data_IF_222095527177
#
_entry.id   IF_222095527177
#
_cell.length_a   1.000
_cell.length_b   1.000
_cell.length_c   1.000
_cell.angle_alpha   90.00
_cell.angle_beta   90.00
_cell.angle_gamma   90.00
#
_symmetry.space_group_name_H-M   'P 1'
#
loop_
_entity.id
_entity.type
_entity.pdbx_description
1 polymer ?
#
# COMPACT_ATOMS: atom_id res chain seq x y z
N UNK A 1 20.99 -18.37 -21.78
CA UNK A 1 21.27 -17.72 -20.41
C UNK A 1 20.23 -16.64 -20.53
N UNK A 2 19.18 -16.62 -19.75
CA UNK A 2 18.07 -15.00 -20.13
C UNK A 2 18.34 -14.74 -18.51
N UNK A 3 19.52 -13.99 -18.36
CA UNK A 3 19.73 -12.80 -17.15
C UNK A 3 17.91 -12.10 -16.69
N UNK A 4 17.34 -12.66 -15.79
CA UNK A 4 16.18 -12.29 -15.03
C UNK A 4 17.12 -10.81 -14.20
N UNK A 5 17.08 -9.42 -14.97
CA UNK A 5 17.42 -8.54 -14.58
C UNK A 5 16.75 -8.12 -13.24
N UNK A 6 16.84 -9.32 -12.12
CA UNK A 6 16.52 -8.46 -10.85
C UNK A 6 16.67 -7.03 -10.59
N UNK A 7 16.13 -5.77 -10.76
CA UNK A 7 16.62 -4.82 -10.52
C UNK A 7 17.26 -4.81 -9.00
N UNK A 8 18.41 -4.43 -8.84
CA UNK A 8 18.80 -4.43 -7.03
C UNK A 8 18.80 -3.51 -6.29
N UNK A 9 17.17 -2.64 -6.80
CA UNK A 9 17.28 -1.25 -5.47
C UNK A 9 16.08 -1.35 -5.04
N UNK A 10 15.15 -2.40 -4.79
CA UNK A 10 13.99 -2.53 -3.88
C UNK A 10 13.57 -3.23 -3.32
N UNK A 11 14.63 -4.00 -2.55
CA UNK A 11 14.26 -4.88 -1.36
C UNK A 11 13.35 -3.78 -0.09
N UNK A 12 12.31 -3.81 -0.49
CA UNK A 12 10.93 -3.70 0.51
C UNK A 12 10.35 -4.67 1.21
N UNK A 13 9.98 -4.58 2.23
CA UNK A 13 9.38 -5.68 2.96
C UNK A 13 7.66 -4.77 3.30
N UNK A 14 7.20 -5.66 3.02
CA UNK A 14 5.38 -4.75 2.96
C UNK A 14 5.10 -5.77 4.08
N UNK A 15 4.31 -5.76 4.92
CA UNK A 15 3.47 -6.33 5.77
C UNK A 15 2.15 -5.90 6.23
N UNK A 16 1.24 -6.64 6.07
CA UNK A 16 -0.07 -6.32 6.10
C UNK A 16 -0.22 -6.20 8.44
N UNK A 17 -0.01 -5.09 8.75
CA UNK A 17 -0.15 -4.97 9.75
C UNK A 17 -1.52 -5.08 11.29
N UNK A 18 -2.39 -4.89 10.19
CA UNK A 18 -4.25 -4.51 10.65
C UNK A 18 -4.98 -4.03 9.96
N UNK A 19 -6.41 -4.86 9.83
CA UNK A 19 -7.27 -4.41 9.52
C UNK A 19 -8.72 -4.20 10.52
N UNK A 20 -9.03 -2.99 10.95
CA UNK A 20 -9.76 -3.02 11.84
C UNK A 20 -11.80 -2.32 10.60
N UNK A 21 -12.41 -2.84 11.03
CA UNK A 21 -13.66 -2.50 10.83
C UNK A 21 -14.39 -1.73 11.47
N UNK A 22 -15.11 -0.03 10.73
CA UNK A 22 -16.19 0.77 11.70
C UNK A 22 -17.46 0.34 11.09
N UNK A 23 -18.65 -0.35 11.34
CA UNK A 23 -19.75 -0.15 11.46
C UNK A 23 -20.63 0.76 12.07
N UNK A 24 -20.90 1.82 11.14
CA UNK A 24 -21.30 2.81 11.52
C UNK A 24 -22.95 2.61 11.00
N UNK A 25 -23.26 2.18 10.50
CA UNK A 25 -24.86 1.43 10.08
C UNK A 25 -24.77 0.15 9.25
N UNK A 26 -25.64 -0.58 9.90
CA UNK A 26 -26.01 -2.04 9.41
C UNK A 26 -26.40 -2.05 8.34
N UNK A 27 -27.05 -0.97 7.59
CA UNK A 27 -27.74 -0.95 6.24
C UNK A 27 -26.31 0.22 5.05
N UNK A 28 -25.31 0.47 5.29
CA UNK A 28 -24.61 1.58 5.14
C UNK A 28 -23.34 0.78 4.71
N UNK A 29 -22.51 1.63 3.59
CA UNK A 29 -21.16 1.11 3.44
C UNK A 29 -20.41 1.06 4.70
N UNK A 30 -19.67 -0.37 4.68
CA UNK A 30 -18.75 -0.22 5.91
C UNK A 30 -17.09 0.45 5.59
N UNK A 31 -16.75 0.78 6.84
CA UNK A 31 -15.38 1.58 6.57
C UNK A 31 -14.44 0.74 7.37
N UNK A 32 -13.73 0.09 5.88
CA UNK A 32 -12.19 -0.55 6.56
C UNK A 32 -11.06 0.49 6.53
N UNK A 33 -10.48 0.19 7.26
CA UNK A 33 -8.74 0.63 7.60
C UNK A 33 -7.86 -0.55 7.70
N UNK A 34 -7.35 -0.15 6.81
CA UNK A 34 -6.35 -1.35 6.51
C UNK A 34 -4.54 -0.51 6.58
N UNK A 35 -3.69 -0.88 7.72
CA UNK A 35 -2.38 -0.64 7.73
C UNK A 35 -1.32 -1.57 7.48
N UNK A 36 -0.31 -1.47 6.25
CA UNK A 36 0.37 -1.82 5.49
C UNK A 36 1.78 -1.29 6.38
N UNK A 37 2.90 -2.03 7.09
CA UNK A 37 4.32 -1.28 7.37
C UNK A 37 4.96 -1.28 6.39
N UNK A 38 5.72 -0.82 5.88
CA UNK A 38 6.79 -0.53 4.84
C UNK A 38 8.18 -0.32 4.99
N UNK A 39 9.07 -1.68 5.33
CA UNK A 39 10.02 -1.24 6.07
C UNK A 39 11.62 -1.71 4.81
N UNK A 40 12.61 -1.30 5.03
CA UNK A 40 13.90 -1.11 4.26
C UNK A 40 14.93 -0.90 5.10
N UNK A 41 15.74 -1.72 5.33
CA UNK A 41 17.09 -1.36 6.17
C UNK A 41 16.75 -0.75 7.98
N UNK A 42 16.28 -1.62 8.58
CA UNK A 42 15.60 -0.72 9.87
C UNK A 42 14.77 0.97 9.31
N UNK A 43 14.53 1.04 8.48
CA UNK A 43 13.43 2.50 8.58
C UNK A 43 12.41 1.79 7.64
N UNK A 44 11.07 2.38 8.27
CA UNK A 44 9.55 2.08 7.70
C UNK A 44 8.88 3.03 8.08
N UNK A 45 7.77 2.88 7.65
CA UNK A 45 6.64 3.90 7.26
C UNK A 45 5.27 2.93 7.18
N UNK A 46 3.88 3.49 7.91
CA UNK A 46 2.84 3.28 8.19
C UNK A 46 2.31 3.63 7.08
N UNK A 47 1.61 2.93 5.83
CA UNK A 47 0.25 3.24 5.34
C UNK A 47 -0.73 2.57 5.41
N UNK A 48 -1.64 3.54 5.96
CA UNK A 48 -2.99 3.17 6.16
C UNK A 48 -4.16 3.81 5.16
N UNK A 49 -4.81 2.50 4.70
CA UNK A 49 -5.28 2.84 3.45
C UNK A 49 -6.84 2.87 3.82
N UNK A 50 -8.17 3.21 3.43
CA UNK A 50 -9.07 3.69 4.24
C UNK A 50 -9.92 3.66 2.75
N UNK A 51 -10.77 2.17 3.33
CA UNK A 51 -12.07 1.72 1.95
C UNK A 51 -12.86 1.64 2.39
N UNK A 52 -14.31 2.15 1.82
CA UNK A 52 -15.59 2.16 1.45
C UNK A 52 -16.03 1.02 1.07
N UNK A 53 -16.99 -0.03 1.53
CA UNK A 53 -16.95 -1.27 1.01
C UNK A 53 -18.80 -1.59 1.39
N UNK A 54 -19.07 -2.01 0.43
CA UNK A 54 -20.89 -2.94 0.80
C UNK A 54 -20.55 -4.45 0.75
N UNK A 55 -20.49 -5.28 2.13
CA UNK A 55 -20.57 -6.36 1.97
C UNK A 55 -19.42 -7.07 0.64
N UNK A 56 -18.39 -6.91 0.96
CA UNK A 56 -17.08 -7.58 0.28
C UNK A 56 -16.52 -8.68 1.40
N UNK A 57 -16.30 -9.72 0.69
CA UNK A 57 -15.11 -10.77 1.37
C UNK A 57 -13.78 -9.67 1.83
N UNK A 58 -13.41 -10.03 2.92
CA UNK A 58 -11.87 -9.69 3.62
C UNK A 58 -10.97 -9.65 2.59
N UNK A 59 -10.73 -10.98 1.95
CA UNK A 59 -9.76 -11.42 0.98
C UNK A 59 -9.54 -10.05 -0.56
N UNK A 60 -10.94 -9.80 -0.52
CA UNK A 60 -10.71 -9.02 -2.01
C UNK A 60 -10.56 -7.47 -1.44
N UNK A 61 -10.81 -7.32 -0.26
CA UNK A 61 -10.74 -5.61 0.42
C UNK A 61 -9.40 -5.58 0.48
N UNK A 62 -8.78 -6.54 1.01
CA UNK A 62 -6.89 -6.84 1.23
C UNK A 62 -6.29 -6.51 -0.20
N UNK A 63 -6.92 -7.59 -1.15
CA UNK A 63 -6.63 -7.18 -2.89
C UNK A 63 -6.54 -5.60 -3.36
N UNK A 64 -7.61 -4.85 -3.18
CA UNK A 64 -8.04 -3.45 -3.65
C UNK A 64 -7.04 -2.71 -2.56
N UNK A 65 -6.97 -2.95 -1.64
CA UNK A 65 -6.10 -1.79 -0.72
C UNK A 65 -4.41 -2.13 -1.13
N UNK A 66 -3.78 -3.58 -1.52
CA UNK A 66 -2.80 -3.26 -2.31
C UNK A 66 -2.91 -2.85 -3.57
N UNK A 67 -3.67 -2.83 -4.48
CA UNK A 67 -3.84 -1.84 -5.27
C UNK A 67 -3.41 -0.32 -5.20
N UNK A 68 -4.33 0.03 -4.34
CA UNK A 68 -3.93 1.22 -3.75
C UNK A 68 -2.69 1.45 -3.59
N UNK A 69 -2.18 0.56 -2.93
CA UNK A 69 -0.85 0.89 -2.32
C UNK A 69 0.13 1.17 -2.97
N UNK A 70 0.00 0.00 -4.03
CA UNK A 70 1.21 -0.14 -5.02
C UNK A 70 1.24 1.49 -6.06
N UNK A 71 -0.26 1.78 -6.30
CA UNK A 71 -0.27 2.74 -7.15
C UNK A 71 0.13 4.07 -6.32
N UNK A 72 0.38 4.50 -5.09
CA UNK A 72 0.17 5.17 -4.42
C UNK A 72 2.01 5.12 -4.31
N UNK A 73 2.71 4.25 -3.76
CA UNK A 73 4.15 4.15 -4.08
C UNK A 73 5.10 4.44 -5.57
N UNK A 74 4.12 3.81 -6.24
CA UNK A 74 4.44 4.07 -7.80
C UNK A 74 4.71 5.86 -7.90
N UNK A 75 3.74 6.97 -7.61
CA UNK A 75 3.77 7.87 -7.37
C UNK A 75 4.91 8.60 -6.47
N UNK A 76 4.71 8.06 -5.05
CA UNK A 76 5.84 8.41 -4.57
C UNK A 76 7.09 8.46 -5.29
N UNK A 77 7.11 7.36 -5.53
CA UNK A 77 8.67 7.22 -6.16
C UNK A 77 8.51 8.07 -7.36
N UNK A 78 7.73 7.89 -8.46
CA UNK A 78 8.12 9.06 -9.59
C UNK A 78 7.79 10.50 -9.07
N UNK A 79 7.83 11.12 -7.67
CA UNK A 79 7.66 12.49 -7.06
C UNK A 79 9.27 12.95 -6.81
N UNK A 80 9.51 11.30 -5.78
CA UNK A 80 11.18 11.41 -5.38
C UNK A 80 12.50 11.77 -6.46
N UNK A 81 11.49 10.86 -7.69
CA UNK A 81 12.66 10.75 -8.77
C UNK A 81 12.74 12.41 -9.51
N UNK A 82 11.75 13.05 -9.74
CA UNK A 82 11.45 14.02 -9.80
C UNK A 82 11.90 15.34 -9.29
N UNK A 83 12.05 14.99 -8.01
CA UNK A 83 12.89 15.85 -6.78
C UNK A 83 14.25 15.66 -6.55
N UNK A 84 14.80 14.93 -7.28
CA UNK A 84 16.17 14.39 -7.12
C UNK A 84 17.03 15.27 -8.74
N UNK A 85 16.07 14.86 -9.68
CA UNK A 85 16.40 15.71 -11.13
C UNK A 85 16.53 17.08 -11.17
N UNK A 86 15.55 17.29 -10.37
CA UNK A 86 15.14 19.21 -10.34
C UNK A 86 16.19 19.79 -9.27
N UNK A 87 16.50 19.31 -8.63
CA UNK A 87 17.99 19.40 -7.79
C UNK A 87 19.45 19.43 -8.43
N UNK A 88 19.38 19.38 -9.97
CA UNK A 88 20.96 18.80 -10.57
C UNK A 88 21.12 20.32 -11.85
#
# INVERSE_FOLDING_TARGET
>A
MTGRETDPDQDFTIELQRVEFEDDDPFGPETYVITFRVEREGRGFDITVWLLAHSVPTVDLIRAAMVLLHEVVAKLTEQTRAWKGGMA
#
